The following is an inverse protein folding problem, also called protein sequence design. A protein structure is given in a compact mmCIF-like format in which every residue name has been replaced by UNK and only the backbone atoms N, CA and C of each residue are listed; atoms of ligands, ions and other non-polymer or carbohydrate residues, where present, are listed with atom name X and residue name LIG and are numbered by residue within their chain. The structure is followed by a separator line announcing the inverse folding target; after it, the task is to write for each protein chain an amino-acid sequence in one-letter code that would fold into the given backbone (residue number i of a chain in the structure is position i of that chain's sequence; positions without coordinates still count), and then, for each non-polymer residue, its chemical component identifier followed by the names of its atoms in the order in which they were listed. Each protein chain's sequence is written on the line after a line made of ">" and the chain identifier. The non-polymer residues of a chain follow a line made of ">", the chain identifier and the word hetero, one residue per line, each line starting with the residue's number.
data_IF_754272310519
#
_entry.id   IF_754272310519
#
_cell.length_a   1.000
_cell.length_b   1.000
_cell.length_c   1.000
_cell.angle_alpha   90.00
_cell.angle_beta   90.00
_cell.angle_gamma   90.00
#
_symmetry.space_group_name_H-M   'P 1'
#
loop_
_entity.id
_entity.type
_entity.pdbx_description
1 polymer ?
#
# COMPACT_ATOMS: atom_id res chain seq x y z
N UNK A 1 -15.57 -21.07 1.24
CA UNK A 1 -16.38 -19.86 0.81
C UNK A 1 -17.76 -20.36 1.79
N UNK A 2 -18.48 -21.09 1.35
CA UNK A 2 -19.58 -21.61 1.65
C UNK A 2 -19.97 -21.91 3.09
N UNK A 3 -18.87 -23.02 3.06
CA UNK A 3 -19.03 -23.87 4.66
C UNK A 3 -18.66 -23.04 5.89
N UNK A 4 -17.71 -22.18 5.39
CA UNK A 4 -16.85 -22.04 6.25
C UNK A 4 -17.13 -20.41 6.89
N UNK A 5 -17.54 -19.71 5.85
CA UNK A 5 -18.13 -18.19 5.63
C UNK A 5 -17.38 -17.56 5.82
N UNK A 6 -15.82 -17.99 4.59
CA UNK A 6 -14.92 -16.66 4.48
C UNK A 6 -15.30 -15.87 3.66
N UNK A 7 -14.86 -14.57 3.44
CA UNK A 7 -15.67 -13.63 2.79
C UNK A 7 -14.25 -13.07 1.22
N UNK A 8 -13.39 -14.50 1.28
CA UNK A 8 -12.03 -14.16 0.28
C UNK A 8 -11.00 -14.98 0.27
N UNK A 9 -10.38 -15.67 -0.71
CA UNK A 9 -9.13 -16.21 -1.12
C UNK A 9 -8.04 -15.56 -1.47
N UNK A 10 -7.25 -15.88 -0.66
CA UNK A 10 -5.52 -15.03 -1.20
C UNK A 10 -5.20 -16.49 -1.77
N UNK A 11 -4.55 -16.10 -3.73
CA UNK A 11 -3.74 -17.40 -3.86
C UNK A 11 -2.45 -16.89 -4.35
N UNK A 12 -1.78 -17.84 -3.22
CA UNK A 12 -0.22 -17.34 -3.01
C UNK A 12 0.99 -18.03 -4.31
N UNK A 13 1.52 -17.18 -5.06
CA UNK A 13 2.82 -17.60 -5.45
C UNK A 13 1.93 -17.61 -7.16
N UNK A 14 1.25 -16.95 -7.47
CA UNK A 14 0.51 -17.21 -8.71
C UNK A 14 1.64 -17.25 -10.06
N UNK A 15 2.50 -16.40 -9.70
CA UNK A 15 3.32 -16.66 -10.87
C UNK A 15 4.19 -18.23 -10.79
N UNK A 16 4.60 -18.93 -10.03
CA UNK A 16 4.81 -20.10 -10.08
C UNK A 16 3.51 -21.33 -10.73
N UNK A 17 2.55 -21.22 -10.30
CA UNK A 17 2.07 -21.46 -11.19
C UNK A 17 1.17 -21.16 -13.28
N UNK A 18 1.42 -20.09 -13.39
CA UNK A 18 1.60 -19.24 -14.89
C UNK A 18 2.78 -19.68 -15.35
N UNK A 19 3.99 -20.33 -15.09
CA UNK A 19 4.83 -20.29 -15.65
C UNK A 19 5.52 -21.89 -15.59
N UNK A 20 5.70 -22.30 -16.49
CA UNK A 20 6.35 -23.78 -16.25
C UNK A 20 7.80 -23.80 -16.22
N UNK A 21 8.72 -22.54 -16.55
CA UNK A 21 9.32 -21.91 -16.48
C UNK A 21 10.29 -21.43 -14.76
N UNK A 22 9.14 -21.07 -14.25
CA UNK A 22 9.29 -20.34 -13.30
C UNK A 22 10.37 -20.95 -12.02
N UNK A 23 11.69 -20.37 -11.58
CA UNK A 23 12.43 -20.58 -10.92
C UNK A 23 13.43 -22.40 -11.50
N UNK A 24 13.28 -22.52 -12.38
CA UNK A 24 13.84 -23.47 -13.26
C UNK A 24 14.98 -23.06 -14.13
N UNK A 25 15.80 -23.76 -14.49
CA UNK A 25 17.46 -23.66 -14.92
C UNK A 25 16.56 -23.97 -16.78
N UNK A 26 17.32 -23.71 -17.65
CA UNK A 26 17.29 -24.19 -19.01
C UNK A 26 17.30 -25.30 -19.23
N UNK A 27 16.36 -26.45 -19.77
CA UNK A 27 16.50 -27.78 -19.77
C UNK A 27 15.51 -28.63 -18.54
N UNK A 28 15.57 -27.92 -17.38
CA UNK A 28 15.05 -28.36 -16.61
C UNK A 28 13.44 -28.04 -16.14
N UNK A 29 12.68 -27.81 -17.39
CA UNK A 29 11.46 -28.07 -17.92
C UNK A 29 10.88 -27.93 -19.00
N UNK A 30 9.78 -28.37 -19.22
CA UNK A 30 9.38 -28.76 -20.71
C UNK A 30 8.14 -27.87 -20.98
N UNK A 31 8.50 -27.47 -22.58
CA UNK A 31 7.23 -26.50 -22.89
C UNK A 31 5.84 -26.63 -23.12
N UNK A 32 4.77 -25.63 -23.06
CA UNK A 32 3.50 -26.05 -23.13
C UNK A 32 3.34 -26.94 -24.56
N UNK A 33 1.67 -26.95 -25.06
CA UNK A 33 1.70 -27.73 -26.43
C UNK A 33 1.84 -26.96 -27.72
N UNK A 34 2.12 -25.82 -27.42
CA UNK A 34 2.26 -24.43 -28.39
C UNK A 34 4.32 -24.05 -28.14
N UNK A 35 4.73 -24.47 -27.87
CA UNK A 35 6.60 -24.52 -27.60
C UNK A 35 6.41 -23.10 -26.52
N UNK A 36 5.68 -22.53 -25.58
CA UNK A 36 6.03 -21.62 -24.66
C UNK A 36 6.13 -21.95 -23.38
N UNK A 37 6.10 -21.01 -22.64
CA UNK A 37 6.36 -21.28 -20.94
C UNK A 37 5.56 -20.83 -20.09
N UNK A 38 3.63 -20.81 -20.66
CA UNK A 38 2.75 -20.46 -20.04
C UNK A 38 2.57 -21.85 -19.79
N UNK A 39 1.52 -22.10 -18.35
CA UNK A 39 1.10 -23.00 -17.89
C UNK A 39 -0.48 -22.95 -18.01
N UNK A 40 -0.93 -23.68 -19.45
CA UNK A 40 -2.10 -23.65 -19.93
C UNK A 40 -3.38 -24.38 -18.46
N UNK A 41 -3.11 -25.30 -18.42
CA UNK A 41 -3.76 -25.79 -17.58
C UNK A 41 -4.30 -25.32 -16.51
N UNK A 42 -2.99 -24.95 -15.14
CA UNK A 42 -3.26 -23.81 -13.95
C UNK A 42 -3.50 -22.45 -14.76
N UNK A 43 -3.90 -21.67 -15.76
CA UNK A 43 -4.26 -20.60 -15.95
C UNK A 43 -5.69 -21.03 -16.62
N UNK A 44 -6.19 -22.33 -16.85
CA UNK A 44 -7.48 -22.52 -16.84
C UNK A 44 -8.08 -22.52 -16.16
N UNK A 45 -7.77 -23.55 -14.83
CA UNK A 45 -7.63 -23.72 -13.22
C UNK A 45 -7.96 -22.21 -12.74
N UNK A 46 -7.28 -20.81 -12.79
CA UNK A 46 -7.25 -19.71 -12.25
C UNK A 46 -8.73 -19.20 -13.02
N UNK A 47 -8.94 -19.48 -13.94
CA UNK A 47 -9.96 -19.22 -14.74
C UNK A 47 -11.97 -19.33 -14.85
N UNK A 48 -11.50 -20.61 -14.06
CA UNK A 48 -12.59 -21.16 -13.31
C UNK A 48 -12.91 -21.29 -12.52
N UNK A 49 -11.96 -21.04 -11.78
CA UNK A 49 -11.91 -20.99 -9.95
C UNK A 49 -12.67 -20.18 -10.08
N UNK A 50 -12.21 -18.57 -10.44
CA UNK A 50 -12.26 -16.95 -10.27
C UNK A 50 -14.64 -16.92 -10.89
N UNK A 51 -14.23 -17.67 -11.71
CA UNK A 51 -15.85 -17.69 -12.32
C UNK A 51 -16.62 -18.26 -11.68
N UNK A 52 -16.37 -19.79 -10.74
CA UNK A 52 -16.99 -19.97 -10.33
C UNK A 52 -17.36 -19.67 -8.39
N UNK A 53 -16.28 -18.83 -7.88
CA UNK A 53 -16.49 -18.07 -6.81
C UNK A 53 -17.25 -16.61 -7.08
N UNK A 54 -17.09 -15.91 -8.13
CA UNK A 54 -17.89 -14.68 -8.51
C UNK A 54 -19.45 -15.23 -8.54
N UNK A 55 -19.48 -16.07 -9.94
CA UNK A 55 -20.65 -16.59 -9.98
C UNK A 55 -21.03 -17.22 -9.23
N UNK A 56 -20.92 -17.95 -7.67
CA UNK A 56 -21.82 -18.85 -6.63
C UNK A 56 -21.52 -18.29 -5.29
N UNK A 57 -20.77 -17.42 -4.82
CA UNK A 57 -20.36 -16.76 -3.35
C UNK A 57 -20.45 -14.93 -3.97
N UNK A 58 -21.75 -15.03 -3.56
CA UNK A 58 -22.05 -13.42 -3.82
C UNK A 58 -21.24 -12.47 -2.54
N UNK A 59 -20.52 -11.79 -2.96
CA UNK A 59 -19.72 -11.00 -2.01
C UNK A 59 -18.46 -11.28 -1.62
N UNK A 60 -18.04 -12.78 -2.19
CA UNK A 60 -16.83 -12.85 -1.85
C UNK A 60 -15.45 -12.44 -3.02
N UNK A 61 -14.36 -12.30 -2.47
CA UNK A 61 -13.61 -12.01 -3.34
C UNK A 61 -12.36 -12.55 -3.41
N UNK A 62 -11.44 -12.63 -4.81
CA UNK A 62 -10.38 -13.24 -4.50
C UNK A 62 -9.14 -12.43 -5.15
N UNK A 63 -7.47 -12.77 -4.22
CA UNK A 63 -6.61 -12.03 -4.77
C UNK A 63 -5.25 -12.81 -5.01
N UNK A 64 -5.00 -12.57 -5.76
CA UNK A 64 -3.85 -12.79 -6.49
C UNK A 64 -2.29 -12.25 -5.75
N UNK A 65 -1.53 -13.29 -5.26
CA UNK A 65 0.12 -12.60 -4.89
C UNK A 65 0.42 -13.29 -6.29
N UNK A 66 0.89 -12.34 -6.91
CA UNK A 66 1.58 -12.51 -8.82
C UNK A 66 2.66 -11.26 -8.75
N UNK A 67 3.65 -11.58 -8.57
CA UNK A 67 4.51 -10.42 -8.72
C UNK A 67 5.46 -10.54 -10.15
N UNK A 68 5.37 -10.92 -11.14
CA UNK A 68 5.17 -10.93 -12.42
C UNK A 68 4.70 -9.68 -12.96
N UNK A 69 5.26 -9.42 -14.32
CA UNK A 69 4.89 -8.72 -15.26
C UNK A 69 3.33 -9.36 -16.43
N UNK A 70 2.55 -10.27 -15.53
CA UNK A 70 1.59 -11.47 -16.21
C UNK A 70 0.57 -10.22 -16.59
N UNK A 71 0.06 -9.94 -17.73
CA UNK A 71 -1.34 -8.75 -18.15
C UNK A 71 -2.45 -9.50 -17.28
N UNK A 72 -3.43 -8.68 -17.24
CA UNK A 72 -4.86 -8.87 -16.41
C UNK A 72 -5.07 -9.77 -16.17
N UNK A 73 -4.21 -9.87 -14.66
CA UNK A 73 -4.65 -10.68 -13.32
C UNK A 73 -5.91 -10.23 -12.76
N UNK A 74 -6.23 -9.46 -12.74
CA UNK A 74 -7.21 -8.71 -12.39
C UNK A 74 -8.42 -7.89 -12.58
N UNK A 75 -8.43 -9.02 -14.25
CA UNK A 75 -9.41 -8.26 -15.51
C UNK A 75 -9.98 -9.54 -15.11
N UNK A 76 -11.46 -9.38 -15.80
CA UNK A 76 -12.03 -10.42 -16.25
C UNK A 76 -11.58 -11.77 -17.35
N UNK A 77 -12.46 -12.87 -17.16
CA UNK A 77 -12.15 -13.61 -18.03
C UNK A 77 -12.90 -13.82 -19.49
N UNK A 78 -13.73 -13.17 -19.66
CA UNK A 78 -14.43 -12.38 -20.59
C UNK A 78 -13.78 -11.63 -21.35
N UNK A 79 -12.56 -10.79 -20.91
CA UNK A 79 -11.44 -10.14 -21.55
C UNK A 79 -10.34 -10.72 -21.93
N UNK A 80 -10.15 -11.89 -21.65
CA UNK A 80 -8.86 -12.87 -21.37
C UNK A 80 -8.24 -12.52 -19.87
N UNK A 81 -8.30 -12.07 -18.77
CA UNK A 81 -7.86 -11.87 -17.72
C UNK A 81 -8.38 -13.14 -16.99
N UNK A 82 -7.24 -13.09 -15.92
CA UNK A 82 -7.44 -14.27 -14.87
C UNK A 82 -8.33 -14.04 -14.00
N UNK A 83 -9.71 -13.30 -13.73
CA UNK A 83 -10.44 -13.27 -13.35
C UNK A 83 -10.49 -13.07 -11.75
N UNK A 84 -9.38 -12.53 -11.22
CA UNK A 84 -9.28 -12.11 -9.97
C UNK A 84 -9.80 -11.05 -9.47
N UNK A 85 -10.20 -10.55 -8.28
CA UNK A 85 -10.78 -8.87 -7.97
C UNK A 85 -9.68 -8.07 -7.75
N UNK A 86 -8.48 -8.78 -6.79
CA UNK A 86 -7.45 -7.58 -6.95
C UNK A 86 -6.20 -8.73 -7.07
N UNK A 87 -5.05 -7.64 -7.44
CA UNK A 87 -3.47 -8.33 -7.10
C UNK A 87 -2.82 -7.36 -6.25
N UNK A 88 -1.91 -8.20 -5.43
CA UNK A 88 -0.88 -7.55 -4.52
C UNK A 88 -0.17 -7.00 -5.49
N UNK A 89 0.57 -5.46 -4.69
CA UNK A 89 1.02 -4.77 -5.65
C UNK A 89 2.66 -4.97 -5.28
N UNK A 90 3.16 -5.83 -5.25
CA UNK A 90 4.48 -6.24 -4.46
C UNK A 90 5.22 -5.67 -5.40
N UNK A 91 5.97 -5.16 -6.47
CA UNK A 91 6.74 -3.40 -6.78
C UNK A 91 6.21 -2.61 -5.89
N UNK A 92 5.60 -1.71 -5.63
CA UNK A 92 5.32 -1.22 -4.43
C UNK A 92 5.42 -1.19 -3.70
N UNK A 93 5.37 -2.31 -3.16
CA UNK A 93 5.26 -3.19 -1.30
C UNK A 93 7.36 -2.80 -1.70
N UNK A 94 8.14 -3.57 -2.65
CA UNK A 94 9.04 -3.55 -2.59
C UNK A 94 10.17 -2.36 -2.50
N UNK A 95 9.72 -1.55 -2.87
CA UNK A 95 9.97 0.21 -3.97
C UNK A 95 9.90 0.97 -2.10
N UNK A 96 8.92 1.01 -2.11
CA UNK A 96 8.51 1.50 -0.91
C UNK A 96 9.23 1.21 0.49
N UNK A 97 9.31 0.06 0.89
CA UNK A 97 9.83 -0.39 2.21
C UNK A 97 11.56 -0.30 1.69
N UNK A 98 11.80 -0.05 0.44
CA UNK A 98 13.23 0.09 0.70
C UNK A 98 13.29 1.54 0.37
N UNK A 99 12.88 2.44 0.01
CA UNK A 99 12.92 4.09 0.10
C UNK A 99 12.83 4.27 1.76
N UNK A 100 11.34 3.57 2.63
CA UNK A 100 11.68 4.55 3.96
C UNK A 100 12.86 3.87 5.13
N UNK A 101 13.31 2.19 4.19
CA UNK A 101 14.59 2.16 5.32
C UNK A 101 15.76 2.85 4.88
N UNK A 102 15.99 3.57 4.24
CA UNK A 102 17.24 4.94 4.26
C UNK A 102 17.05 5.71 4.97
N UNK A 103 17.92 6.21 5.41
CA UNK A 103 18.37 7.41 6.00
C UNK A 103 17.88 8.97 5.66
N UNK A 104 17.01 9.47 6.51
CA UNK A 104 16.64 10.67 5.61
C UNK A 104 17.40 11.28 4.44
N UNK A 105 18.76 11.96 5.02
CA UNK A 105 19.92 12.55 4.23
C UNK A 105 20.13 11.82 3.07
N UNK A 106 19.73 10.42 2.77
CA UNK A 106 19.82 9.92 1.69
C UNK A 106 18.75 9.64 0.68
N UNK A 107 17.80 9.75 1.20
CA UNK A 107 16.32 9.64 0.53
C UNK A 107 16.15 10.03 -0.93
N UNK A 108 16.64 11.51 -0.93
CA UNK A 108 16.97 12.10 -2.11
C UNK A 108 16.92 11.34 -3.39
N UNK A 109 18.31 10.57 -3.35
CA UNK A 109 18.56 9.93 -4.05
C UNK A 109 17.74 8.50 -4.81
N UNK A 110 16.83 8.41 -3.68
CA UNK A 110 16.12 7.24 -4.24
C UNK A 110 14.27 7.45 -4.39
N UNK A 111 14.06 8.98 -4.32
CA UNK A 111 12.73 9.46 -4.60
C UNK A 111 11.87 8.76 -5.69
N UNK A 112 13.06 8.29 -6.56
CA UNK A 112 11.93 7.83 -7.54
C UNK A 112 11.28 6.50 -7.44
N UNK A 113 11.43 5.61 -6.11
CA UNK A 113 11.31 4.80 -5.45
C UNK A 113 9.67 5.00 -5.00
N UNK A 114 9.31 6.36 -4.63
CA UNK A 114 8.14 6.49 -4.13
C UNK A 114 7.07 7.03 -5.67
N UNK A 115 7.68 7.03 -6.27
CA UNK A 115 6.69 8.00 -7.61
C UNK A 115 6.80 6.75 -8.53
N UNK A 116 7.52 5.61 -8.83
CA UNK A 116 7.73 4.90 -10.00
C UNK A 116 6.49 4.15 -10.17
N UNK A 117 5.80 4.34 -8.94
CA UNK A 117 4.65 2.53 -8.80
C UNK A 117 3.27 3.27 -9.65
N UNK A 118 2.99 4.64 -9.31
CA UNK A 118 2.41 5.31 -10.07
C UNK A 118 2.34 5.38 -11.64
N UNK A 119 3.28 4.78 -12.63
CA UNK A 119 3.24 4.19 -13.91
C UNK A 119 2.45 3.10 -14.05
N UNK A 120 2.23 2.20 -12.80
CA UNK A 120 1.60 0.97 -13.72
C UNK A 120 -0.11 0.56 -12.43
N UNK A 121 0.45 2.02 -11.44
CA UNK A 121 -0.42 1.74 -10.54
C UNK A 121 -2.40 1.33 -11.10
N UNK A 122 -2.55 1.64 -12.45
CA UNK A 122 -4.10 1.73 -12.13
C UNK A 122 -4.34 0.64 -13.34
N UNK A 123 -3.04 -0.33 -14.07
CA UNK A 123 -3.13 -1.30 -14.74
C UNK A 123 -4.19 -2.47 -13.83
N UNK A 124 -4.15 -2.88 -12.54
CA UNK A 124 -4.65 -3.79 -12.15
C UNK A 124 -5.39 -3.04 -10.80
N UNK A 125 -6.38 -3.81 -10.43
CA UNK A 125 -6.91 -3.46 -9.47
C UNK A 125 -5.61 -4.09 -7.80
N UNK A 126 -5.21 -3.22 -7.99
CA UNK A 126 -4.14 -3.22 -6.72
C UNK A 126 -4.47 -3.13 -5.11
N UNK A 127 -3.71 -4.35 -4.27
CA UNK A 127 -3.71 -4.16 -2.89
C UNK A 127 -2.46 -3.59 -2.57
N UNK A 128 -2.25 -2.58 -1.86
CA UNK A 128 -0.77 -2.35 -1.29
C UNK A 128 -0.58 -3.58 0.02
N UNK A 129 0.44 -4.42 0.10
CA UNK A 129 0.18 -5.26 1.12
C UNK A 129 1.73 -4.96 1.93
N UNK A 130 1.20 -5.02 2.81
CA UNK A 130 1.72 -4.98 4.29
C UNK A 130 1.60 -6.36 4.84
N UNK A 131 2.24 -7.50 4.20
CA UNK A 131 1.70 -8.53 5.05
C UNK A 131 2.31 -9.50 5.72
N UNK A 132 2.33 -10.74 6.00
CA UNK A 132 3.13 -11.90 7.04
C UNK A 132 4.27 -11.85 6.13
N UNK A 133 4.66 -11.98 5.30
CA UNK A 133 6.12 -11.83 4.32
C UNK A 133 6.76 -10.63 4.62
N UNK A 134 6.59 -9.21 5.07
CA UNK A 134 7.33 -8.45 5.65
C UNK A 134 7.63 -8.69 6.70
N UNK A 135 7.25 -9.42 7.62
CA UNK A 135 7.54 -9.65 9.44
C UNK A 135 7.96 -10.67 9.87
N UNK A 136 8.01 -11.73 9.20
CA UNK A 136 8.12 -13.18 9.55
C UNK A 136 9.51 -13.24 9.96
N UNK A 137 9.68 -14.55 10.23
CA UNK A 137 11.62 -14.45 10.94
C UNK A 137 12.20 -14.04 9.39
N UNK A 138 13.57 -13.32 10.00
CA UNK A 138 14.85 -13.06 9.85
C UNK A 138 14.58 -11.93 8.63
N UNK A 139 12.75 -11.38 8.61
CA UNK A 139 12.63 -9.94 7.96
C UNK A 139 12.43 -8.79 8.39
N UNK A 140 12.76 -8.80 10.12
CA UNK A 140 12.65 -7.83 10.93
C UNK A 140 10.64 -7.30 11.17
N UNK A 141 10.49 -6.40 12.02
CA UNK A 141 9.17 -6.03 12.61
C UNK A 141 9.61 -4.68 11.17
N UNK A 142 8.15 -4.30 11.20
CA UNK A 142 7.95 -2.66 10.30
C UNK A 142 8.40 -1.56 11.20
N UNK A 143 8.30 -1.38 12.12
CA UNK A 143 9.42 -1.15 13.29
C UNK A 143 10.86 -0.80 13.10
N UNK A 144 11.63 -1.78 13.19
CA UNK A 144 12.84 -2.28 13.02
C UNK A 144 13.36 -2.17 11.62
N UNK A 145 12.49 -1.95 10.66
CA UNK A 145 12.75 -1.52 9.12
C UNK A 145 13.62 -0.13 8.79
N UNK A 146 12.75 0.85 10.14
CA UNK A 146 12.92 2.20 10.44
C UNK A 146 14.50 2.98 10.40
N UNK A 147 15.20 3.52 10.45
CA UNK A 147 16.00 4.44 10.60
C UNK A 147 16.25 5.12 11.80
N UNK A 148 17.43 5.55 12.40
CA UNK A 148 17.41 6.37 13.84
C UNK A 148 16.99 5.61 14.60
N UNK A 149 16.83 6.50 15.82
CA UNK A 149 16.21 6.54 17.53
C UNK A 149 14.75 5.91 16.94
N UNK A 150 14.61 5.58 18.56
CA UNK A 150 13.49 5.24 19.12
C UNK A 150 12.24 5.72 18.28
N UNK A 151 11.78 7.13 18.76
CA UNK A 151 10.99 8.60 18.11
C UNK A 151 11.39 8.66 16.98
N UNK A 152 12.46 8.36 16.00
CA UNK A 152 12.48 8.87 14.91
C UNK A 152 11.95 7.66 14.08
N UNK A 153 11.97 6.32 14.64
CA UNK A 153 11.19 5.18 14.32
C UNK A 153 10.05 5.60 13.66
N UNK A 154 8.97 5.43 14.81
CA UNK A 154 7.95 5.89 14.70
C UNK A 154 7.08 6.65 14.36
N UNK A 155 8.52 7.85 13.96
CA UNK A 155 7.82 9.04 12.98
C UNK A 155 8.38 8.76 11.86
N UNK A 156 8.66 7.56 11.26
CA UNK A 156 8.81 7.26 9.96
C UNK A 156 8.08 6.35 9.40
N UNK A 157 7.34 5.50 10.31
CA UNK A 157 6.18 4.41 10.34
C UNK A 157 4.59 5.27 10.52
N UNK A 158 4.60 6.53 11.12
CA UNK A 158 3.26 6.62 10.80
C UNK A 158 3.31 7.83 9.12
N UNK A 159 4.31 8.33 9.22
CA UNK A 159 4.81 8.97 7.55
C UNK A 159 4.20 7.94 6.60
N UNK A 160 4.71 6.71 6.43
CA UNK A 160 4.84 5.25 6.03
C UNK A 160 3.14 5.20 5.35
N UNK A 161 2.86 5.35 6.56
CA UNK A 161 1.49 4.76 6.64
C UNK A 161 0.38 5.75 6.65
N UNK A 162 0.52 7.44 6.85
CA UNK A 162 -0.08 8.08 5.88
C UNK A 162 0.30 7.62 4.92
N UNK A 163 1.23 7.53 3.97
CA UNK A 163 1.35 7.87 2.62
C UNK A 163 0.84 6.42 1.57
N UNK A 164 1.15 5.16 2.63
CA UNK A 164 0.22 3.58 2.01
C UNK A 164 -1.34 4.25 2.21
N UNK A 165 -1.53 4.89 3.14
CA UNK A 165 -3.57 4.93 3.37
C UNK A 165 -3.79 6.39 2.16
N UNK A 166 -2.76 7.01 1.78
CA UNK A 166 -3.74 8.08 0.81
C UNK A 166 -2.92 7.65 -0.78
N UNK A 167 -2.07 6.76 -1.20
CA UNK A 167 -1.67 6.11 -2.47
C UNK A 167 -2.91 5.32 -2.61
N UNK A 168 -3.14 5.13 -4.27
CA UNK A 168 -4.02 4.33 -4.82
C UNK A 168 -3.75 3.26 -4.54
N UNK A 169 -4.84 2.28 -4.35
CA UNK A 169 -5.21 0.40 -4.07
C UNK A 169 -5.72 0.32 -2.79
N UNK A 170 -6.10 -0.69 -2.49
CA UNK A 170 -7.16 -1.10 -1.59
C UNK A 170 -5.40 -1.26 0.13
N UNK A 171 -5.69 -1.36 1.49
CA UNK A 171 -4.86 -1.22 2.30
C UNK A 171 -4.93 -2.48 2.24
N UNK A 172 -3.64 -3.78 2.90
CA UNK A 172 -3.21 -4.64 3.83
C UNK A 172 -2.25 -4.68 5.10
N UNK A 173 -2.58 -4.26 6.18
CA UNK A 173 -1.86 -4.25 7.24
C UNK A 173 -1.71 -5.64 7.86
N UNK A 174 -1.14 -5.89 8.22
CA UNK A 174 -0.71 -7.66 8.76
C UNK A 174 -0.92 -7.08 10.32
N UNK A 175 -1.51 -8.70 11.15
CA UNK A 175 -1.71 -8.08 12.36
C UNK A 175 -0.31 -7.81 13.04
N UNK A 176 -0.47 -6.90 14.12
CA UNK A 176 0.43 -6.15 15.13
C UNK A 176 1.58 -5.07 14.42
N UNK A 177 1.09 -4.92 13.14
CA UNK A 177 1.63 -3.74 12.25
C UNK A 177 1.22 -2.23 12.82
N UNK A 178 -0.03 -2.37 13.12
CA UNK A 178 -0.85 -1.11 13.55
C UNK A 178 -0.81 -0.68 14.90
N UNK A 179 0.21 -1.39 15.67
CA UNK A 179 0.90 -0.75 16.69
C UNK A 179 2.16 -0.70 16.62
N UNK A 180 2.73 -1.18 15.55
CA UNK A 180 4.35 -0.75 15.43
C UNK A 180 4.98 -2.13 16.23
N UNK A 181 4.19 -2.81 16.58
CA UNK A 181 4.96 -4.20 17.26
C UNK A 181 6.42 -4.21 16.80
N UNK A 182 7.70 -4.45 18.03
CA UNK A 182 9.22 -4.13 17.93
C UNK A 182 9.60 -5.94 17.32
N UNK A 183 8.88 -6.65 17.58
CA UNK A 183 9.64 -7.86 17.28
C UNK A 183 8.66 -8.62 15.62
N UNK A 184 9.63 -9.76 15.34
CA UNK A 184 9.25 -10.37 14.37
C UNK A 184 7.74 -10.82 14.74
N UNK A 185 7.13 -11.13 13.72
CA UNK A 185 5.64 -12.23 13.65
C UNK A 185 6.60 -13.89 13.92
N UNK A 186 6.03 -14.14 14.75
CA UNK A 186 6.20 -15.60 14.86
C UNK A 186 4.41 -16.43 15.34
N UNK A 187 3.96 -17.26 14.80
CA UNK A 187 2.83 -18.25 14.29
C UNK A 187 2.76 -19.00 16.15
N UNK A 188 3.62 -19.22 16.55
CA UNK A 188 3.74 -20.18 17.90
C UNK A 188 4.05 -19.14 19.04
N UNK A 189 3.68 -17.82 19.08
CA UNK A 189 3.49 -16.78 20.07
C UNK A 189 2.29 -15.92 19.93
N UNK A 190 1.78 -15.28 21.17
CA UNK A 190 0.79 -14.14 21.07
C UNK A 190 1.54 -12.72 20.67
N UNK A 191 0.96 -11.84 20.18
CA UNK A 191 1.07 -10.54 19.75
C UNK A 191 1.67 -9.70 21.13
N UNK A 192 2.67 -8.98 21.27
CA UNK A 192 3.10 -7.85 21.77
C UNK A 192 1.89 -7.23 22.87
N UNK A 193 0.86 -7.27 23.21
CA UNK A 193 -0.14 -6.51 23.32
C UNK A 193 0.46 -5.82 24.51
N UNK A 194 1.06 -6.12 25.65
CA UNK A 194 1.54 -5.59 26.49
C UNK A 194 2.26 -4.25 26.09
N UNK A 195 3.04 -3.87 25.15
CA UNK A 195 3.36 -3.06 24.67
C UNK A 195 2.18 -1.59 24.16
N UNK A 196 0.99 -1.66 24.16
CA UNK A 196 -0.01 -0.85 24.06
C UNK A 196 0.50 0.23 25.70
N UNK A 197 0.87 -0.81 26.85
CA UNK A 197 0.99 0.00 27.87
C UNK A 197 1.63 1.15 27.35
N UNK A 198 3.03 0.91 26.99
CA UNK A 198 3.74 2.03 26.40
C UNK A 198 3.35 3.68 25.56
N UNK A 199 3.49 4.99 25.65
CA UNK A 199 2.98 5.56 24.80
C UNK A 199 2.79 5.83 23.28
N UNK A 200 4.28 5.20 22.89
CA UNK A 200 4.82 5.03 21.42
C UNK A 200 3.76 4.35 20.72
N UNK A 201 3.88 3.39 21.15
CA UNK A 201 2.86 1.90 20.54
C UNK A 201 1.28 2.33 20.38
N UNK A 202 0.87 2.40 21.61
CA UNK A 202 -0.70 3.49 21.83
C UNK A 202 -0.81 4.60 21.07
N UNK A 203 -0.07 5.04 20.75
CA UNK A 203 0.17 6.74 19.52
C UNK A 203 0.12 6.02 18.39
N UNK A 204 0.66 5.23 18.20
CA UNK A 204 1.19 4.49 16.81
C UNK A 204 -0.07 3.48 16.21
N UNK A 205 -1.34 3.00 17.26
CA UNK A 205 -2.49 2.58 17.72
C UNK A 205 -3.15 3.59 16.99
N UNK A 206 -3.20 4.58 17.60
CA UNK A 206 -4.32 5.48 17.46
C UNK A 206 -4.13 6.09 15.86
N UNK A 207 -3.09 6.20 15.71
CA UNK A 207 -2.89 6.81 14.01
C UNK A 207 -3.31 6.07 13.10
N UNK A 208 -3.28 4.20 13.11
CA UNK A 208 -3.68 3.86 12.42
C UNK A 208 -5.16 3.76 12.64
N UNK A 209 -5.81 3.74 13.50
CA UNK A 209 -7.04 3.95 14.17
C UNK A 209 -7.91 4.98 13.47
N UNK A 210 -7.19 6.44 12.79
CA UNK A 210 -7.44 7.67 12.18
C UNK A 210 -7.48 7.77 10.90
N UNK A 211 -6.27 7.01 10.45
CA UNK A 211 -6.27 6.88 9.55
C UNK A 211 -7.27 5.97 8.54
N UNK A 212 -7.63 4.65 9.03
CA UNK A 212 -9.31 3.94 8.83
C UNK A 212 -10.19 4.92 9.05
N UNK A 213 -10.15 5.87 10.40
CA UNK A 213 -11.67 6.38 9.96
C UNK A 213 -11.76 7.48 8.94
N UNK A 214 -10.14 8.27 8.83
CA UNK A 214 -10.22 8.81 7.91
C UNK A 214 -10.74 8.32 6.19
N UNK A 215 -10.09 7.31 6.24
CA UNK A 215 -9.93 6.30 5.14
C UNK A 215 -11.41 6.05 4.63
N UNK A 216 -12.09 5.72 5.31
CA UNK A 216 -13.49 5.23 5.19
C UNK A 216 -14.65 6.37 5.22
N UNK A 217 -14.28 7.49 5.75
CA UNK A 217 -15.21 9.10 5.80
C UNK A 217 -14.68 9.59 4.54
N UNK A 218 -14.13 9.44 3.42
CA UNK A 218 -13.57 10.74 2.73
C UNK A 218 -13.55 9.40 1.55
N UNK A 219 -14.62 9.68 0.43
CA UNK A 219 -14.52 9.33 -0.87
C UNK A 219 -13.33 9.04 -1.67
N UNK A 220 -13.09 10.24 -1.72
CA UNK A 220 -11.45 10.53 -2.72
C UNK A 220 -10.94 9.39 -2.44
N UNK A 221 -10.51 8.41 -0.96
CA UNK A 221 -9.63 7.96 -0.71
C UNK A 221 -9.75 6.62 -1.37
N UNK A 222 -11.30 6.05 -1.80
CA UNK A 222 -11.28 4.80 -2.29
C UNK A 222 -12.68 4.38 -3.34
N UNK A 223 -12.89 5.50 -3.79
CA UNK A 223 -14.15 5.57 -5.24
C UNK A 223 -13.11 5.76 -6.40
N UNK A 224 -12.27 5.99 -6.63
CA UNK A 224 -11.39 6.09 -8.05
C UNK A 224 -10.05 5.12 -7.35
N UNK A 225 -10.04 4.30 -6.82
CA UNK A 225 -8.83 3.61 -6.94
C UNK A 225 -7.90 2.77 -7.65
N UNK A 226 -8.75 2.42 -8.92
CA UNK A 226 -8.01 1.75 -10.03
C UNK A 226 -8.17 2.50 -11.01
N UNK A 227 -8.78 3.93 -10.87
CA UNK A 227 -8.62 4.27 -12.42
C UNK A 227 -7.75 5.65 -11.65
N UNK A 228 -7.17 5.89 -13.43
CA UNK A 228 -6.31 7.36 -13.13
C UNK A 228 -6.41 8.71 -12.91
N UNK A 229 -8.58 8.92 -12.91
CA UNK A 229 -9.23 10.03 -12.43
C UNK A 229 -9.26 10.35 -11.50
N UNK A 230 -9.07 9.41 -10.38
CA UNK A 230 -8.65 9.38 -8.87
C UNK A 230 -7.48 9.93 -8.31
N UNK A 231 -6.34 10.27 -9.22
CA UNK A 231 -5.13 10.61 -8.45
C UNK A 231 -4.59 11.98 -9.52
N UNK A 232 -4.40 13.04 -9.15
CA UNK A 232 -3.44 13.88 -9.48
C UNK A 232 -2.08 14.29 -9.01
N UNK A 233 -1.25 14.33 -9.15
CA UNK A 233 0.37 15.10 -8.84
C UNK A 233 0.10 16.47 -8.76
N UNK A 234 1.00 16.71 -7.69
CA UNK A 234 0.51 18.43 -7.26
C UNK A 234 2.51 18.59 -8.02
N UNK A 235 3.18 17.96 -6.67
CA UNK A 235 4.80 17.69 -6.87
C UNK A 235 5.06 16.58 -6.67
N UNK A 236 5.76 15.90 -7.37
CA UNK A 236 6.62 14.19 -7.47
C UNK A 236 8.25 14.55 -7.75
N UNK A 237 8.60 15.93 -8.14
CA UNK A 237 10.07 16.09 -8.07
C UNK A 237 10.89 16.81 -7.59
N UNK A 238 10.30 16.88 -6.39
CA UNK A 238 11.05 17.44 -5.15
C UNK A 238 12.09 16.46 -4.26
N UNK A 239 13.04 16.02 -4.45
CA UNK A 239 13.99 14.78 -4.56
C UNK A 239 14.62 15.69 -3.72
N UNK A 240 15.10 16.44 -3.75
CA UNK A 240 16.47 17.47 -2.51
C UNK A 240 15.40 17.89 -1.63
N UNK A 241 14.29 18.19 -1.08
CA UNK A 241 13.56 17.88 0.24
C UNK A 241 12.93 16.85 0.69
N UNK A 242 12.77 15.75 0.09
CA UNK A 242 12.22 14.28 0.19
C UNK A 242 11.00 14.39 -0.09
N UNK A 243 10.14 15.69 -0.62
CA UNK A 243 8.88 16.32 -0.51
C UNK A 243 7.98 15.19 -1.43
N UNK A 244 6.65 14.77 -1.65
CA UNK A 244 5.78 14.64 -2.33
C UNK A 244 4.08 15.71 -2.12
N UNK A 245 3.86 16.06 -3.13
CA UNK A 245 2.26 16.27 -3.42
C UNK A 245 1.94 15.68 -4.09
N UNK A 246 0.48 15.23 -4.00
CA UNK A 246 -0.66 15.18 -5.07
C UNK A 246 -2.36 15.09 -4.21
N UNK A 247 -3.08 14.97 -5.44
CA UNK A 247 -4.60 15.03 -5.20
C UNK A 247 -5.00 13.34 -4.91
N UNK A 248 -6.18 13.22 -4.46
CA UNK A 248 -6.97 12.13 -4.62
C UNK A 248 -8.34 12.49 -4.97
N UNK A 249 -9.00 12.07 -5.54
CA UNK A 249 -9.94 12.69 -6.01
C UNK A 249 -11.58 11.79 -6.24
N UNK A 250 -12.60 11.49 -5.32
CA UNK A 250 -13.40 10.93 -5.74
C UNK A 250 -14.81 10.88 -7.10
N UNK A 251 -15.75 10.15 -7.27
CA UNK A 251 -16.46 10.46 -7.52
C UNK A 251 -17.11 11.84 -8.06
N UNK A 252 -17.37 12.66 -7.25
CA UNK A 252 -17.81 14.11 -7.12
C UNK A 252 -16.76 14.91 -7.17
N UNK A 253 -16.83 16.13 -8.32
CA UNK A 253 -15.29 16.61 -8.22
C UNK A 253 -15.14 17.18 -6.84
N UNK A 254 -16.09 17.53 -6.20
CA UNK A 254 -16.08 18.29 -4.87
C UNK A 254 -15.50 17.27 -3.66
N UNK A 255 -15.40 15.90 -3.85
CA UNK A 255 -14.40 15.01 -3.23
C UNK A 255 -13.18 15.29 -3.34
N UNK A 256 -12.53 15.81 -2.84
CA UNK A 256 -10.94 15.72 -3.06
C UNK A 256 -10.13 15.94 -1.89
N UNK A 257 -9.12 15.35 -1.72
CA UNK A 257 -8.01 15.38 -0.51
C UNK A 257 -6.60 16.07 -1.16
N UNK A 258 -5.79 17.16 -0.93
CA UNK A 258 -4.80 17.38 -0.81
C UNK A 258 -3.41 16.72 -0.02
N UNK A 259 -2.75 15.82 -0.28
CA UNK A 259 -1.58 14.99 0.23
C UNK A 259 0.01 15.52 0.13
N UNK A 260 0.41 15.55 1.43
CA UNK A 260 1.59 16.22 1.05
C UNK A 260 2.48 15.21 1.98
N UNK A 261 3.45 14.63 1.75
CA UNK A 261 4.63 13.83 2.59
C UNK A 261 5.96 14.33 2.56
N UNK A 262 5.93 14.38 3.97
CA UNK A 262 7.76 15.01 4.11
C UNK A 262 8.53 14.16 4.54
N UNK A 263 9.13 13.05 3.81
CA UNK A 263 10.20 12.04 4.51
C UNK A 263 11.16 12.59 4.87
N UNK A 264 11.70 14.08 5.31
CA UNK A 264 12.54 13.97 6.29
C UNK A 264 12.25 14.49 7.74
N UNK A 265 13.60 15.02 8.51
CA UNK A 265 13.17 15.56 9.85
C UNK A 265 12.92 16.81 9.53
N UNK A 266 13.11 17.54 8.86
CA UNK A 266 13.25 18.79 8.67
C UNK A 266 11.92 19.30 8.53
N UNK A 267 11.07 20.01 9.03
CA UNK A 267 10.04 21.05 9.34
C UNK A 267 10.34 22.32 8.47
N UNK A 268 9.47 22.15 7.35
CA UNK A 268 8.96 23.14 6.33
C UNK A 268 8.57 24.10 6.59
N UNK A 269 9.03 25.44 6.76
CA UNK A 269 7.96 26.72 7.26
C UNK A 269 7.36 26.88 5.84
N UNK A 270 6.08 28.00 5.67
CA UNK A 270 5.80 28.52 4.51
C UNK A 270 6.19 27.45 3.11
N UNK A 271 5.94 26.24 3.22
CA UNK A 271 5.91 25.38 2.27
C UNK A 271 4.47 25.69 1.03
N UNK A 272 4.88 26.01 -0.06
CA UNK A 272 3.66 26.40 -1.14
C UNK A 272 3.32 25.29 -2.10
N UNK A 273 2.36 25.00 -2.15
CA UNK A 273 2.22 23.79 -2.93
C UNK A 273 1.63 24.53 -4.08
N UNK A 274 1.01 24.05 -5.66
CA UNK A 274 0.18 24.61 -6.39
C UNK A 274 -0.94 23.70 -6.24
N UNK A 275 -2.45 24.65 -6.21
CA UNK A 275 -3.87 23.95 -5.83
C UNK A 275 -4.47 24.65 -7.74
N UNK A 276 -5.58 23.91 -7.32
CA UNK A 276 -6.66 24.27 -8.86
C UNK A 276 -7.32 25.45 -8.27
N UNK A 277 -7.43 25.22 -7.24
CA UNK A 277 -8.92 26.14 -7.07
C UNK A 277 -8.82 27.28 -5.73
N UNK A 278 -9.38 28.59 -6.05
CA UNK A 278 -9.12 29.56 -4.90
C UNK A 278 -9.79 29.04 -3.86
N UNK A 279 -9.65 28.07 -3.03
CA UNK A 279 -10.72 27.90 -2.08
C UNK A 279 -9.80 28.07 -0.49
N UNK A 280 -10.35 27.84 0.85
CA UNK A 280 -9.47 27.20 1.87
C UNK A 280 -9.59 25.50 2.33
N UNK A 281 -8.18 25.59 2.97
CA UNK A 281 -7.87 23.70 3.10
C UNK A 281 -7.83 23.83 4.54
N UNK A 282 -8.46 22.86 5.30
CA UNK A 282 -8.41 22.23 6.63
C UNK A 282 -7.23 20.88 6.70
N UNK A 283 -6.57 20.99 7.33
CA UNK A 283 -5.97 19.70 8.00
C UNK A 283 -6.38 18.89 8.88
N UNK A 284 -6.80 17.53 7.87
CA UNK A 284 -8.08 16.84 8.68
C UNK A 284 -6.66 15.59 9.35
N UNK A 285 -5.55 15.25 9.01
CA UNK A 285 -4.94 14.43 9.76
C UNK A 285 -3.53 15.00 9.40
N UNK A 286 -2.91 14.51 10.29
CA UNK A 286 -1.17 15.00 10.38
C UNK A 286 -0.40 13.99 10.97
N UNK A 287 0.43 13.28 11.00
CA UNK A 287 1.11 11.75 11.25
C UNK A 287 1.82 12.18 12.42
N UNK A 288 2.29 13.69 12.35
CA UNK A 288 2.75 14.71 13.93
C UNK A 288 2.18 14.82 14.98
N UNK A 289 0.87 14.21 14.80
CA UNK A 289 0.15 15.25 16.18
C UNK A 289 0.63 13.86 17.28
N UNK A 290 0.59 15.01 18.59
CA UNK A 290 1.08 14.19 20.15
C UNK A 290 0.18 13.39 19.73
N UNK A 291 -1.25 12.89 19.30
CA UNK A 291 -1.93 11.92 19.84
C UNK A 291 -1.42 10.82 19.44
N UNK A 292 -0.36 10.41 18.54
CA UNK A 292 0.31 9.88 18.11
C UNK A 292 1.64 9.73 18.03
N UNK A 293 1.78 10.07 19.48
CA UNK A 293 3.47 10.51 20.14
C UNK A 293 4.49 11.20 18.96
N UNK A 294 3.97 12.13 18.17
CA UNK A 294 4.59 13.29 17.68
C UNK A 294 4.88 14.42 17.83
N UNK A 295 5.81 15.05 17.50
CA UNK A 295 6.18 17.08 17.82
C UNK A 295 4.91 17.88 18.40
N UNK A 296 3.75 17.54 17.31
CA UNK A 296 2.84 18.49 17.41
C UNK A 296 3.30 19.78 16.73
N UNK A 297 3.76 19.36 15.80
CA UNK A 297 3.98 20.44 13.83
C UNK A 297 2.64 20.66 13.88
N UNK A 298 2.43 21.22 13.48
CA UNK A 298 0.58 21.79 12.37
C UNK A 298 0.33 22.65 11.94
N UNK A 299 -0.57 22.44 10.99
CA UNK A 299 -0.67 23.95 10.32
C UNK A 299 -2.37 24.69 11.20
N UNK A 300 -2.11 25.28 11.66
CA UNK A 300 -3.20 26.17 12.62
C UNK A 300 -4.78 26.66 11.96
N UNK A 301 -5.96 26.65 11.93
CA UNK A 301 -6.80 27.34 11.60
C UNK A 301 -7.13 26.54 9.73
N UNK A 302 -7.57 27.34 9.23
CA UNK A 302 -7.48 27.33 7.32
C UNK A 302 -6.44 28.12 6.73
N UNK A 303 -6.09 26.90 5.85
CA UNK A 303 -5.50 27.69 5.08
C UNK A 303 -5.88 28.40 3.51
N UNK A 304 -5.37 29.32 3.53
CA UNK A 304 -6.28 30.01 1.99
C UNK A 304 -5.03 30.10 0.97
N UNK A 305 -5.54 29.60 -0.04
CA UNK A 305 -4.58 30.19 -1.55
C UNK A 305 -4.38 31.68 -1.55
N UNK A 306 -2.80 31.97 -2.31
CA UNK A 306 -3.00 33.22 -2.79
C UNK A 306 -2.62 33.37 -4.18
#
# INVERSE_FOLDING_TARGET
>A
LKEYHIDGLRVDAVASMLYLDYSRKNGEWIPNIYGGNENIEAIAFLRKMNELVYGQCKGAVTCAEESTAWPMVSRPTSMGGLGFGYKWNMGWMNDTLKYISHEPVHRKYHHGMLTFGLLYAFNENFILPISHDEVVHGKGSMLGKMPGDEWQKFANLRAYYGFMYTHPGKKLLFMGCEFGQDWEWNSEESLRWHLLEYPMYKGMQNCVRDLNLMYKGNPAFYEEDFDYRGFEWIDHSNADDSVISYMRKGHNPADYMVVISNFTPVVRHDYRIGVNENCRYQEIFNSDDVNYWGSGVKNEGLLTTE
#
